data_IF_086250681518
#
_entry.id   IF_086250681518
#
_cell.length_a   1.000
_cell.length_b   1.000
_cell.length_c   1.000
_cell.angle_alpha   90.00
_cell.angle_beta   90.00
_cell.angle_gamma   90.00
#
_symmetry.space_group_name_H-M   'P 1'
#
loop_
_entity.id
_entity.type
_entity.pdbx_description
1 polymer ?
#
# COMPACT_ATOMS: atom_id res chain seq x y z
N UNK A 1 -22.94 -13.22 -14.80
CA UNK A 1 -22.06 -13.20 -14.11
C UNK A 1 -21.42 -11.98 -13.43
N UNK A 2 -21.41 -10.43 -14.22
CA UNK A 2 -20.54 -9.14 -13.85
C UNK A 2 -22.10 -8.68 -12.46
N UNK A 3 -23.27 -9.05 -12.18
CA UNK A 3 -24.01 -8.22 -11.40
C UNK A 3 -23.87 -8.64 -10.18
N UNK A 4 -23.36 -10.24 -9.52
CA UNK A 4 -23.20 -9.95 -8.21
C UNK A 4 -21.49 -9.00 -7.71
N UNK A 5 -21.02 -9.18 -9.08
CA UNK A 5 -19.79 -8.10 -8.72
C UNK A 5 -20.08 -7.07 -8.71
N UNK A 6 -19.96 -5.97 -9.63
CA UNK A 6 -20.50 -4.78 -9.24
C UNK A 6 -21.67 -4.45 -7.77
N UNK A 7 -22.61 -5.52 -7.69
CA UNK A 7 -23.36 -5.45 -6.41
C UNK A 7 -22.87 -4.74 -5.54
N UNK A 8 -21.85 -5.79 -5.52
CA UNK A 8 -20.47 -5.84 -4.25
C UNK A 8 -19.74 -4.58 -3.84
N UNK A 9 -19.14 -4.56 -5.64
CA UNK A 9 -18.49 -3.13 -5.35
C UNK A 9 -19.02 -2.00 -4.83
N UNK A 10 -20.85 -1.96 -5.20
CA UNK A 10 -21.44 -0.59 -4.68
C UNK A 10 -21.48 -0.61 -3.47
N UNK A 11 -21.92 -1.69 -2.97
CA UNK A 11 -22.00 -1.84 -2.06
C UNK A 11 -21.14 -1.76 -1.13
N UNK A 12 -19.47 -1.99 -1.30
CA UNK A 12 -18.24 -1.78 -0.32
C UNK A 12 -18.26 0.00 -0.52
N UNK A 13 -18.58 0.44 -1.54
CA UNK A 13 -18.75 1.90 -2.42
C UNK A 13 -19.63 3.15 -1.06
N UNK A 14 -20.66 2.46 -1.71
CA UNK A 14 -21.92 2.94 -0.54
C UNK A 14 -21.73 2.84 0.69
N UNK A 15 -21.75 1.56 1.00
CA UNK A 15 -22.11 1.48 2.66
C UNK A 15 -21.96 1.89 3.63
N UNK A 16 -20.18 2.26 3.66
CA UNK A 16 -19.83 3.33 4.67
C UNK A 16 -20.41 4.34 4.50
N UNK A 17 -20.92 4.97 3.67
CA UNK A 17 -21.03 6.37 3.45
C UNK A 17 -22.68 6.56 3.73
N UNK A 18 -23.04 5.61 3.11
CA UNK A 18 -24.27 5.59 3.47
C UNK A 18 -25.49 5.17 4.63
N UNK A 19 -24.66 3.63 5.05
CA UNK A 19 -25.17 2.90 6.08
C UNK A 19 -24.58 2.77 7.15
N UNK A 20 -23.46 3.07 7.49
CA UNK A 20 -22.66 3.28 8.33
C UNK A 20 -22.34 2.17 9.06
N UNK A 21 -23.51 2.91 10.57
CA UNK A 21 -24.18 1.41 10.94
C UNK A 21 -24.54 -0.30 10.92
N UNK A 22 -25.35 -0.21 9.61
CA UNK A 22 -25.92 -1.36 8.91
C UNK A 22 -24.46 -1.88 8.19
N UNK A 23 -24.05 -1.54 7.79
CA UNK A 23 -22.28 -1.98 7.08
C UNK A 23 -21.39 -2.40 8.17
N UNK A 24 -21.21 -2.03 9.13
CA UNK A 24 -20.24 -2.63 9.97
C UNK A 24 -20.89 -3.35 11.16
N UNK A 25 -22.02 -3.79 11.32
CA UNK A 25 -22.51 -4.93 11.42
C UNK A 25 -23.17 -6.09 10.70
N UNK A 26 -22.97 -5.87 9.24
CA UNK A 26 -23.77 -6.80 8.43
C UNK A 26 -22.93 -6.88 7.21
N UNK A 27 -21.98 -6.35 7.00
CA UNK A 27 -20.94 -6.50 5.70
C UNK A 27 -20.44 -7.91 5.59
N UNK A 28 -20.32 -8.67 6.26
CA UNK A 28 -20.22 -10.14 5.95
C UNK A 28 -21.31 -10.77 5.63
N UNK A 29 -22.48 -10.59 5.91
CA UNK A 29 -24.19 -11.13 5.62
C UNK A 29 -23.95 -10.70 4.18
N UNK A 30 -23.87 -9.28 4.05
CA UNK A 30 -23.92 -8.27 2.56
C UNK A 30 -22.90 -9.09 1.55
N UNK A 31 -21.41 -9.60 1.73
CA UNK A 31 -20.65 -10.18 1.41
C UNK A 31 -21.10 -11.34 0.67
N UNK A 32 -21.91 -12.13 2.08
CA UNK A 32 -22.06 -13.54 2.01
C UNK A 32 -23.37 -13.70 0.63
N UNK A 33 -24.02 -12.87 0.88
CA UNK A 33 -25.54 -12.74 0.04
C UNK A 33 -24.91 -12.48 -1.64
N UNK A 34 -24.34 -11.56 -1.69
CA UNK A 34 -23.39 -11.41 -3.03
C UNK A 34 -22.65 -12.52 -3.45
N UNK A 35 -21.67 -13.21 -2.78
CA UNK A 35 -21.03 -14.46 -3.35
C UNK A 35 -21.81 -15.82 -3.49
N UNK A 36 -23.03 -15.83 -2.68
CA UNK A 36 -23.95 -16.91 -2.63
C UNK A 36 -24.61 -16.00 -4.30
N UNK A 37 -25.06 -14.66 -4.22
CA UNK A 37 -25.69 -14.92 -5.64
C UNK A 37 -24.88 -14.87 -7.33
N UNK A 38 -23.44 -15.52 -6.80
CA UNK A 38 -22.38 -15.88 -7.64
C UNK A 38 -22.40 -17.11 -7.60
N UNK A 39 -22.77 -18.00 -6.55
CA UNK A 39 -22.13 -19.00 -6.99
C UNK A 39 -23.11 -20.64 -6.93
N UNK A 40 -24.56 -19.75 -6.65
CA UNK A 40 -25.45 -20.14 -7.07
C UNK A 40 -26.53 -20.72 -8.13
N UNK A 41 -26.23 -19.44 -8.55
CA UNK A 41 -26.58 -19.80 -10.46
C UNK A 41 -24.93 -20.60 -11.18
N UNK A 42 -24.12 -20.76 -10.47
CA UNK A 42 -22.70 -21.21 -11.08
C UNK A 42 -23.04 -22.96 -10.86
N UNK A 43 -23.67 -23.62 -9.49
CA UNK A 43 -24.04 -24.64 -9.39
C UNK A 43 -25.18 -25.27 -10.01
N UNK A 44 -26.44 -24.10 -10.26
CA UNK A 44 -27.41 -24.73 -11.29
C UNK A 44 -27.13 -24.78 -12.50
N UNK A 45 -26.41 -24.18 -13.01
CA UNK A 45 -25.77 -24.14 -14.73
C UNK A 45 -25.00 -25.42 -14.96
N UNK A 46 -23.78 -25.53 -14.29
CA UNK A 46 -22.72 -26.38 -13.87
C UNK A 46 -22.89 -27.59 -13.52
N UNK A 47 -23.10 -27.48 -12.27
CA UNK A 47 -23.56 -28.81 -11.27
C UNK A 47 -22.96 -28.18 -10.23
N UNK A 48 -23.16 -28.99 -9.13
CA UNK A 48 -22.52 -28.89 -7.65
C UNK A 48 -21.01 -29.15 -7.80
N UNK A 49 -20.77 -30.37 -8.34
CA UNK A 49 -19.29 -30.64 -8.27
C UNK A 49 -17.91 -29.31 -9.06
N UNK A 50 -18.37 -29.33 -9.90
CA UNK A 50 -17.86 -28.37 -10.76
C UNK A 50 -17.84 -26.47 -10.34
N UNK A 51 -18.92 -26.49 -9.42
CA UNK A 51 -19.35 -24.89 -8.91
C UNK A 51 -18.26 -25.01 -7.23
N UNK A 52 -18.17 -25.98 -6.81
CA UNK A 52 -17.58 -26.54 -5.48
C UNK A 52 -15.98 -26.37 -6.08
N UNK A 53 -15.53 -27.14 -7.43
CA UNK A 53 -14.10 -27.19 -7.33
C UNK A 53 -13.76 -25.39 -8.04
N UNK A 54 -14.46 -24.97 -8.60
CA UNK A 54 -13.86 -23.23 -8.80
C UNK A 54 -14.28 -22.68 -7.66
N UNK A 55 -14.78 -22.74 -6.81
CA UNK A 55 -14.75 -21.85 -5.48
C UNK A 55 -13.57 -22.40 -4.61
N UNK A 56 -13.34 -23.69 -4.36
CA UNK A 56 -12.52 -24.26 -3.76
C UNK A 56 -10.87 -23.79 -4.17
N UNK A 57 -10.72 -23.63 -5.61
CA UNK A 57 -9.63 -23.41 -6.40
C UNK A 57 -9.20 -21.83 -5.80
N UNK A 58 -10.19 -21.49 -6.35
CA UNK A 58 -10.25 -19.96 -6.03
C UNK A 58 -9.81 -19.50 -4.35
N UNK A 59 -10.55 -20.29 -3.26
CA UNK A 59 -10.38 -19.89 -2.09
C UNK A 59 -8.67 -20.51 -1.59
N UNK A 60 -7.85 -21.36 -1.86
CA UNK A 60 -7.43 -22.42 -1.55
C UNK A 60 -5.96 -21.68 -2.53
N UNK A 61 -6.02 -21.75 -3.87
CA UNK A 61 -4.93 -21.09 -4.53
C UNK A 61 -4.60 -20.30 -4.82
N UNK A 62 -5.49 -18.79 -4.93
CA UNK A 62 -5.48 -17.32 -5.21
C UNK A 62 -5.92 -16.49 -3.72
N UNK A 63 -6.90 -16.84 -3.23
CA UNK A 63 -7.52 -15.92 -1.56
C UNK A 63 -5.95 -16.41 -0.73
N UNK A 64 -6.00 -17.80 -0.46
CA UNK A 64 -5.43 -18.51 0.68
C UNK A 64 -3.82 -17.92 0.50
N UNK A 65 -3.23 -18.45 -0.68
CA UNK A 65 -1.82 -17.46 -1.20
C UNK A 65 -1.44 -15.85 -1.06
N UNK A 66 -2.60 -15.34 -1.28
CA UNK A 66 -2.51 -13.66 -1.08
C UNK A 66 -2.34 -13.42 0.26
N UNK A 67 -3.38 -13.91 1.09
CA UNK A 67 -3.38 -13.87 2.24
C UNK A 67 -2.30 -14.25 3.18
N UNK A 68 -1.75 -15.40 2.94
CA UNK A 68 -0.29 -15.64 3.94
C UNK A 68 0.62 -14.89 3.35
N UNK A 69 0.79 -14.61 1.96
CA UNK A 69 1.90 -12.94 1.55
C UNK A 69 1.68 -11.95 2.26
N UNK A 70 0.57 -11.60 2.22
CA UNK A 70 0.50 -10.47 2.71
C UNK A 70 0.65 -10.28 4.00
N UNK A 71 0.17 -11.17 4.83
CA UNK A 71 0.30 -11.48 6.18
C UNK A 71 2.10 -11.37 6.41
N UNK A 72 2.91 -12.15 5.85
CA UNK A 72 4.40 -12.43 5.72
C UNK A 72 5.14 -10.95 5.28
N UNK A 73 4.36 -10.08 4.76
CA UNK A 73 5.21 -9.05 4.21
C UNK A 73 4.62 -8.01 5.71
N UNK A 74 3.42 -8.11 5.74
CA UNK A 74 2.66 -6.87 6.98
C UNK A 74 3.78 -7.57 8.20
N UNK A 75 3.79 -8.34 8.49
CA UNK A 75 4.53 -9.01 9.76
C UNK A 75 5.92 -8.90 9.95
N UNK A 76 7.08 -9.27 8.70
CA UNK A 76 8.27 -8.67 8.37
C UNK A 76 8.50 -7.04 8.40
N UNK A 77 7.62 -6.62 7.63
CA UNK A 77 8.13 -5.38 7.80
C UNK A 77 7.50 -4.52 8.57
N UNK A 78 6.24 -4.61 9.57
CA UNK A 78 6.05 -3.96 10.95
C UNK A 78 7.03 -4.70 11.62
N UNK A 79 7.76 -5.15 11.59
CA UNK A 79 8.87 -5.58 12.67
C UNK A 79 10.39 -4.78 12.42
N UNK A 80 10.50 -3.84 11.16
CA UNK A 80 11.63 -3.00 10.48
C UNK A 80 11.24 -1.63 11.35
N UNK A 81 11.97 -1.33 12.39
CA UNK A 81 11.58 0.11 13.22
C UNK A 81 12.76 0.59 12.69
N UNK A 82 12.55 2.12 11.45
CA UNK A 82 13.39 3.29 11.61
C UNK A 82 13.42 4.24 12.49
N UNK A 83 14.81 3.97 14.14
CA UNK A 83 14.68 4.54 14.86
C UNK A 83 15.57 5.81 14.18
N UNK A 84 15.25 7.30 15.23
CA UNK A 84 16.38 8.47 15.04
C UNK A 84 15.64 9.41 14.56
N UNK A 85 15.73 10.59 14.25
CA UNK A 85 15.18 11.92 13.95
C UNK A 85 16.01 12.52 13.37
N UNK A 86 15.40 12.98 12.10
CA UNK A 86 16.10 13.88 11.30
C UNK A 86 15.68 14.83 10.57
N UNK A 87 16.00 16.12 10.60
CA UNK A 87 15.67 17.60 10.24
C UNK A 87 14.63 17.50 8.76
N UNK A 88 13.33 17.83 9.24
CA UNK A 88 12.73 17.96 7.81
C UNK A 88 12.87 19.43 6.85
N UNK A 89 13.68 18.94 6.37
CA UNK A 89 13.83 20.05 5.09
C UNK A 89 13.47 19.78 4.08
N UNK A 90 13.05 20.85 2.94
CA UNK A 90 12.00 19.94 1.75
C UNK A 90 12.81 19.13 1.29
N UNK A 91 14.17 19.19 0.62
CA UNK A 91 15.59 18.11 0.33
C UNK A 91 14.70 17.03 1.08
N UNK A 92 14.97 17.07 2.02
CA UNK A 92 14.97 15.71 3.15
C UNK A 92 14.05 14.74 3.46
N UNK A 93 12.76 15.95 3.03
CA UNK A 93 11.08 15.12 3.01
C UNK A 93 11.04 14.57 1.30
N UNK A 94 11.43 15.13 0.72
CA UNK A 94 11.53 15.39 -1.09
C UNK A 94 12.20 13.65 -0.97
N UNK A 95 13.39 13.51 -0.70
CA UNK A 95 14.13 12.09 -0.62
C UNK A 95 13.68 11.25 0.35
N UNK A 96 13.01 11.13 1.32
CA UNK A 96 12.20 10.32 1.83
C UNK A 96 10.79 9.63 1.67
N UNK A 97 10.69 10.34 0.82
CA UNK A 97 9.03 10.35 -0.44
C UNK A 97 9.88 9.64 -1.16
N UNK A 98 10.87 9.65 -1.90
CA UNK A 98 11.34 9.05 -3.34
C UNK A 98 12.02 7.74 -2.28
N UNK A 99 12.53 7.98 -1.79
CA UNK A 99 13.02 6.63 -1.04
C UNK A 99 12.23 5.31 -0.82
N UNK A 100 11.03 6.15 -0.15
CA UNK A 100 9.52 5.42 0.49
C UNK A 100 8.66 4.74 -0.91
N UNK A 101 8.46 5.77 -2.04
CA UNK A 101 8.10 5.08 -3.66
C UNK A 101 8.99 3.97 -3.89
N UNK A 102 10.49 4.09 -4.07
CA UNK A 102 11.19 2.83 -4.16
C UNK A 102 10.94 1.53 -3.35
N UNK A 103 11.06 2.16 -2.07
CA UNK A 103 10.81 0.84 -0.94
C UNK A 103 9.27 0.04 -1.57
N UNK A 104 8.10 0.95 -1.47
CA UNK A 104 6.96 0.52 -1.82
C UNK A 104 6.89 -0.10 -3.19
N UNK A 105 7.78 -0.26 -3.99
CA UNK A 105 7.68 -1.34 -5.04
C UNK A 105 8.35 -2.30 -4.66
N UNK A 106 8.94 -2.71 -4.01
CA UNK A 106 10.03 -3.88 -3.36
C UNK A 106 9.10 -4.68 -2.40
N UNK A 107 8.85 -3.66 -1.38
CA UNK A 107 8.14 -4.21 -0.06
C UNK A 107 6.83 -4.43 0.25
N UNK A 108 6.27 -4.04 -0.63
CA UNK A 108 4.62 -3.15 -0.58
C UNK A 108 4.62 -1.80 0.15
N UNK A 109 3.27 -1.34 -0.19
CA UNK A 109 2.94 0.49 -0.08
C UNK A 109 2.51 -0.24 1.44
N UNK A 110 2.07 -0.94 1.59
CA UNK A 110 2.02 -1.05 3.32
C UNK A 110 2.98 -1.23 4.07
N UNK A 111 3.87 -1.66 3.96
CA UNK A 111 5.64 -1.74 4.23
C UNK A 111 6.05 -1.15 4.35
N UNK A 112 6.58 -0.27 3.17
CA UNK A 112 6.67 1.19 3.06
C UNK A 112 6.52 2.34 3.80
N UNK A 113 5.16 2.69 4.33
CA UNK A 113 4.36 3.22 4.30
C UNK A 113 4.39 3.13 6.23
N UNK A 114 4.35 1.51 6.58
CA UNK A 114 4.63 1.46 8.29
C UNK A 114 6.28 1.82 8.76
N UNK A 115 6.86 1.38 7.99
CA UNK A 115 8.35 1.93 8.28
C UNK A 115 8.40 2.83 8.10
N UNK A 116 8.37 4.27 6.78
CA UNK A 116 8.26 5.25 6.91
C UNK A 116 7.44 6.78 7.37
N UNK A 117 6.27 6.37 7.89
CA UNK A 117 5.61 7.41 8.23
C UNK A 117 5.75 7.50 9.68
N UNK A 118 6.27 7.14 10.41
CA UNK A 118 6.42 7.84 11.71
C UNK A 118 7.94 8.28 11.90
N UNK A 119 8.96 7.84 11.04
CA UNK A 119 10.05 8.88 10.74
C UNK A 119 9.55 10.23 9.96
N UNK A 120 8.43 10.30 9.21
CA UNK A 120 8.33 11.35 8.26
C UNK A 120 7.70 12.32 9.24
N UNK A 121 6.70 11.79 10.07
CA UNK A 121 5.82 12.82 11.16
C UNK A 121 6.97 13.37 11.69
N UNK A 122 7.71 12.52 12.74
CA UNK A 122 9.20 13.12 13.71
C UNK A 122 9.71 14.23 12.88
N UNK A 123 10.35 14.01 11.91
CA UNK A 123 11.03 14.98 11.32
C UNK A 123 10.31 16.27 10.76
N UNK A 124 8.81 16.31 10.78
CA UNK A 124 8.21 17.47 10.39
C UNK A 124 7.37 17.84 11.50
N UNK A 125 7.60 17.41 12.86
CA UNK A 125 6.55 17.60 14.05
C UNK A 125 6.64 19.03 14.60
N UNK A 126 8.36 19.79 14.17
CA UNK A 126 8.58 21.28 14.35
C UNK A 126 8.08 22.31 13.60
N UNK A 127 7.35 21.74 12.77
CA UNK A 127 7.03 22.57 11.20
C UNK A 127 5.37 23.28 11.67
N UNK A 128 5.19 24.38 11.63
CA UNK A 128 3.65 24.96 11.69
C UNK A 128 2.49 24.29 10.30
N UNK A 129 3.26 24.09 8.98
CA UNK A 129 2.68 23.47 7.90
C UNK A 129 3.32 22.16 7.03
N UNK A 130 2.70 20.93 7.88
CA UNK A 130 3.23 19.65 7.75
C UNK A 130 2.08 18.59 6.95
N UNK A 131 0.91 19.12 6.90
CA UNK A 131 -0.52 18.55 6.52
C UNK A 131 -0.11 17.82 5.11
N UNK A 132 1.04 19.24 4.28
CA UNK A 132 0.93 18.34 2.76
C UNK A 132 2.01 17.57 2.60
N UNK A 133 3.12 17.31 3.68
CA UNK A 133 3.99 16.21 3.71
C UNK A 133 3.31 14.87 3.82
N UNK A 134 1.74 14.49 4.95
CA UNK A 134 1.68 13.31 4.62
C UNK A 134 0.65 13.39 3.75
N UNK A 135 -0.18 14.54 2.80
CA UNK A 135 -0.76 14.24 2.01
C UNK A 135 0.10 13.19 0.90
N UNK A 136 1.39 13.83 0.37
CA UNK A 136 2.12 13.65 -0.51
C UNK A 136 2.86 12.40 -0.54
N UNK A 137 2.75 12.02 0.92
CA UNK A 137 3.49 10.66 1.52
C UNK A 137 2.51 9.46 0.79
N UNK A 138 0.84 9.88 1.34
CA UNK A 138 -0.25 8.90 0.86
C UNK A 138 -0.04 8.72 -0.56
N UNK A 139 0.28 9.76 -0.93
CA UNK A 139 0.08 10.05 -3.13
C UNK A 139 0.85 9.29 -3.73
N UNK A 140 2.46 9.39 -3.13
CA UNK A 140 3.94 8.62 -3.49
C UNK A 140 4.44 7.47 -2.78
N UNK A 141 3.98 7.75 -1.80
CA UNK A 141 4.32 6.05 -0.90
C UNK A 141 3.56 5.41 -0.83
N UNK A 142 2.23 5.54 -0.56
CA UNK A 142 1.29 4.48 -0.11
C UNK A 142 0.43 4.25 -1.48
N UNK A 143 0.75 5.13 -2.97
CA UNK A 143 -0.03 4.79 -3.96
C UNK A 143 0.37 4.25 -5.21
N UNK A 144 1.29 5.30 -5.85
CA UNK A 144 1.84 5.22 -6.71
C UNK A 144 3.24 4.38 -6.67
N UNK A 145 3.74 4.60 -5.77
CA UNK A 145 5.50 3.93 -5.28
C UNK A 145 4.82 2.43 -5.31
N UNK A 146 3.89 1.46 -4.89
CA UNK A 146 3.28 0.10 -5.26
C UNK A 146 3.28 -0.36 -6.61
N UNK A 147 3.57 0.64 -8.06
CA UNK A 147 3.35 0.15 -8.78
C UNK A 147 4.06 -0.61 -10.15
N UNK A 148 5.43 -0.78 -9.46
CA UNK A 148 6.24 -0.85 -10.28
C UNK A 148 6.47 -2.64 -10.31
N UNK A 149 6.30 -3.53 -8.85
CA UNK A 149 6.24 -4.78 -9.31
C UNK A 149 4.93 -5.74 -8.37
N UNK A 150 4.74 -6.34 -8.77
CA UNK A 150 3.10 -7.69 -8.10
C UNK A 150 3.52 -7.21 -7.15
N UNK A 151 4.11 -7.15 -6.09
CA UNK A 151 4.83 -6.84 -4.65
C UNK A 151 4.35 -5.25 -3.78
N UNK A 152 4.04 -4.69 -5.24
CA UNK A 152 4.29 -3.38 -4.41
C UNK A 152 2.70 -2.82 -4.88
N UNK A 153 1.35 -4.10 -4.31
CA UNK A 153 0.23 -3.36 -4.52
C UNK A 153 -0.42 -4.60 -4.55
N UNK A 154 -1.53 -4.68 -4.07
CA UNK A 154 -2.22 -6.00 -3.86
C UNK A 154 -3.16 -6.17 -5.40
N UNK A 155 -3.58 -5.04 -6.21
CA UNK A 155 -4.20 -5.83 -7.29
C UNK A 155 -3.12 -6.19 -8.44
N UNK A 156 -1.95 -5.73 -8.42
CA UNK A 156 -0.60 -6.39 -9.31
C UNK A 156 0.12 -7.68 -9.05
N UNK A 157 -0.62 -7.70 -7.48
CA UNK A 157 0.06 -9.30 -7.04
C UNK A 157 -1.04 -9.95 -7.58
N UNK A 158 -2.01 -10.11 -7.55
CA UNK A 158 -3.63 -10.55 -7.87
C UNK A 158 -3.39 -11.09 -9.67
N UNK A 159 -2.75 -10.26 -10.30
CA UNK A 159 -2.62 -10.03 -11.72
C UNK A 159 -1.33 -11.29 -12.26
N UNK A 160 -0.46 -11.31 -10.93
CA UNK A 160 0.69 -12.13 -11.16
C UNK A 160 0.07 -13.63 -10.66
N UNK A 161 -0.51 -14.06 -10.08
CA UNK A 161 -1.31 -15.07 -9.65
C UNK A 161 -2.08 -15.64 -10.65
N UNK A 162 -2.85 -14.92 -11.57
CA UNK A 162 -3.51 -14.68 -12.74
C UNK A 162 -2.64 -15.06 -14.00
N UNK A 163 -1.19 -14.92 -13.44
CA UNK A 163 -0.31 -15.49 -15.02
C UNK A 163 0.78 -13.96 -15.47
N UNK A 164 0.16 -13.18 -14.98
CA UNK A 164 1.16 -11.95 -15.14
C UNK A 164 2.45 -12.18 -15.26
N UNK A 165 3.55 -11.69 -16.34
CA UNK A 165 4.82 -12.07 -15.46
C UNK A 165 5.47 -11.16 -14.68
N UNK A 166 6.39 -11.30 -13.59
CA UNK A 166 6.75 -10.72 -12.55
C UNK A 166 7.26 -9.08 -12.87
N UNK A 167 7.66 -8.98 -14.53
CA UNK A 167 8.54 -8.08 -15.06
C UNK A 167 7.44 -7.38 -15.39
N UNK A 168 6.42 -7.68 -15.94
CA UNK A 168 5.54 -7.37 -16.99
C UNK A 168 5.16 -5.69 -16.42
N UNK A 169 4.77 -5.20 -15.21
CA UNK A 169 4.27 -3.71 -14.38
C UNK A 169 5.69 -3.18 -15.00
N UNK A 170 6.77 -3.38 -14.43
CA UNK A 170 7.96 -2.74 -14.84
C UNK A 170 8.62 -2.26 -15.98
N UNK A 171 7.81 -3.04 -17.61
CA UNK A 171 8.16 -2.91 -18.55
C UNK A 171 7.39 -2.09 -18.96
N UNK A 172 6.05 -2.36 -18.74
CA UNK A 172 4.80 -1.50 -19.02
C UNK A 172 4.45 -0.54 -18.31
N UNK A 173 4.70 -0.13 -17.09
CA UNK A 173 3.85 0.59 -16.14
C UNK A 173 4.64 1.94 -16.07
N UNK A 174 6.49 1.62 -16.39
CA UNK A 174 7.44 2.66 -15.45
C UNK A 174 7.56 3.83 -15.91
N UNK A 175 6.96 3.73 -17.43
CA UNK A 175 7.16 5.65 -17.90
C UNK A 175 6.12 6.49 -17.31
N UNK A 176 5.13 5.81 -16.99
CA UNK A 176 3.71 6.44 -16.50
C UNK A 176 4.02 6.54 -14.73
N UNK A 177 4.50 5.75 -13.98
CA UNK A 177 4.58 5.65 -12.93
C UNK A 177 6.35 6.61 -12.61
N UNK A 178 7.24 7.00 -13.51
CA UNK A 178 7.97 7.91 -13.38
C UNK A 178 7.36 9.29 -13.82
N UNK A 179 6.53 9.21 -14.74
CA UNK A 179 6.09 10.47 -15.22
C UNK A 179 5.05 11.35 -14.26
N UNK A 180 4.00 10.37 -13.36
CA UNK A 180 2.80 10.27 -12.32
C UNK A 180 3.88 11.08 -11.05
N UNK A 181 4.86 10.11 -10.68
CA UNK A 181 5.90 10.06 -9.55
C UNK A 181 6.53 10.91 -9.52
N UNK A 182 7.34 11.80 -10.42
CA UNK A 182 7.98 12.91 -10.72
C UNK A 182 7.50 13.85 -10.87
N UNK A 183 5.82 14.21 -11.41
CA UNK A 183 5.13 15.06 -11.40
C UNK A 183 4.86 15.52 -9.89
N UNK A 184 4.42 14.65 -9.45
CA UNK A 184 3.42 14.49 -8.17
C UNK A 184 4.67 15.17 -7.15
N UNK A 185 6.06 14.60 -7.30
CA UNK A 185 7.32 14.72 -6.31
C UNK A 185 7.93 16.24 -6.37
N UNK A 186 7.62 16.55 -7.74
CA UNK A 186 7.70 18.12 -8.78
C UNK A 186 7.44 19.12 -7.69
N UNK A 187 5.77 18.75 -7.57
CA UNK A 187 4.43 19.46 -7.45
C UNK A 187 5.24 19.44 -5.40
N UNK A 188 4.86 18.43 -5.20
CA UNK A 188 5.36 18.90 -3.49
C UNK A 188 6.47 19.39 -3.12
N UNK A 189 7.82 19.08 -3.93
CA UNK A 189 8.66 20.13 -3.61
C UNK A 189 8.86 21.35 -4.08
N UNK A 190 7.61 22.11 -4.95
CA UNK A 190 7.53 23.70 -5.00
C UNK A 190 6.67 24.05 -3.90
N UNK A 191 5.81 23.09 -3.49
CA UNK A 191 4.51 23.43 -2.62
C UNK A 191 5.65 23.46 -0.90
N UNK A 192 6.39 22.82 -0.85
CA UNK A 192 6.98 22.36 0.35
C UNK A 192 7.88 23.89 0.27
N UNK A 193 8.92 23.98 -0.40
CA UNK A 193 10.04 25.10 -0.73
C UNK A 193 9.32 26.74 -0.35
N UNK A 194 7.89 26.75 -0.78
CA UNK A 194 6.62 27.98 -0.76
C UNK A 194 6.56 27.88 0.65
N UNK A 195 6.01 27.01 0.97
CA UNK A 195 5.69 26.89 2.96
C UNK A 195 6.85 27.02 3.82
N UNK A 196 8.12 26.32 3.80
CA UNK A 196 8.93 26.54 4.06
C UNK A 196 9.67 28.18 4.19
N UNK A 197 10.07 28.40 3.06
CA UNK A 197 9.95 30.11 3.10
C UNK A 197 8.64 30.66 3.82
N UNK A 198 7.82 30.74 4.29
CA UNK A 198 6.83 31.23 4.79
C UNK A 198 6.63 30.94 6.49
N UNK A 199 7.54 29.70 6.54
CA UNK A 199 7.90 29.46 7.96
C UNK A 199 8.77 30.11 8.72
N UNK A 200 9.84 30.92 7.94
CA UNK A 200 10.73 31.70 8.22
C UNK A 200 10.50 33.13 9.07
N UNK A 201 9.14 33.10 9.12
CA UNK A 201 8.99 34.83 9.74
C UNK A 201 7.84 33.78 11.02
N UNK A 202 7.50 32.95 11.19
CA UNK A 202 6.16 32.09 12.38
C UNK A 202 7.11 32.05 13.59
N UNK A 203 6.67 32.21 14.58
CA UNK A 203 7.03 31.22 15.92
C UNK A 203 7.80 29.87 15.74
N UNK A 204 8.66 29.94 16.22
CA UNK A 204 9.56 28.07 16.23
C UNK A 204 8.80 27.65 17.07
N UNK A 205 8.13 26.56 16.38
CA UNK A 205 7.51 25.75 17.46
C UNK A 205 8.88 24.86 18.03
N UNK A 206 8.35 24.65 19.60
CA UNK A 206 9.30 23.88 20.55
C UNK A 206 9.67 22.07 19.79
N UNK A 207 11.02 21.88 19.41
CA UNK A 207 11.38 20.48 18.64
C UNK A 207 10.69 19.49 20.26
N UNK A 208 10.25 19.00 19.61
CA UNK A 208 9.42 17.59 20.79
C UNK A 208 10.28 16.08 20.49
N UNK A 209 10.81 15.77 19.08
CA UNK A 209 11.86 14.81 18.96
C UNK A 209 13.33 15.93 18.42
N UNK A 210 14.43 15.79 19.64
CA UNK A 210 15.69 16.46 18.83
C UNK A 210 16.65 15.67 17.84
N UNK A 211 17.69 16.27 17.38
CA UNK A 211 17.61 15.25 16.13
C UNK A 211 18.70 14.00 16.88
N UNK A 212 18.46 12.43 16.53
CA UNK A 212 18.92 11.07 16.99
C UNK A 212 19.60 10.56 15.78
N UNK A 213 20.72 9.68 16.23
CA UNK A 213 21.18 8.96 14.86
C UNK A 213 20.28 8.03 14.43
N UNK A 214 19.84 7.94 13.09
CA UNK A 214 19.23 6.99 12.49
C UNK A 214 19.47 6.00 12.60
N UNK A 215 18.61 4.67 13.13
CA UNK A 215 18.96 3.15 13.46
C UNK A 215 17.90 2.30 13.19
N UNK A 216 18.62 1.87 11.79
CA UNK A 216 17.50 0.54 11.71
C UNK A 216 17.64 -0.68 12.80
N UNK A 217 16.31 -0.80 13.38
CA UNK A 217 15.90 -2.02 14.70
C UNK A 217 15.20 -3.17 13.52
N UNK A 218 15.09 -4.02 14.23
CA UNK A 218 14.20 -5.19 13.71
C UNK A 218 15.10 -6.13 12.63
N UNK A 219 16.38 -5.72 12.34
CA UNK A 219 17.77 -5.87 11.37
C UNK A 219 17.64 -7.48 10.89
N UNK A 220 17.33 -8.01 11.88
CA UNK A 220 16.14 -9.63 11.52
C UNK A 220 15.40 -10.11 10.68
N UNK A 221 14.31 -9.25 10.57
CA UNK A 221 13.52 -9.15 8.95
C UNK A 221 14.25 -8.78 7.83
N UNK A 222 15.02 -8.06 7.68
CA UNK A 222 15.62 -7.55 6.26
C UNK A 222 16.05 -9.36 5.80
N UNK A 223 16.43 -10.29 6.12
CA UNK A 223 16.94 -11.26 5.65
C UNK A 223 15.27 -12.53 5.33
N UNK A 224 14.92 -12.23 6.27
CA UNK A 224 13.90 -12.95 5.54
C UNK A 224 12.57 -11.96 5.00
N UNK A 225 12.74 -10.62 4.63
CA UNK A 225 12.04 -10.13 3.64
C UNK A 225 12.68 -10.56 2.43
N UNK A 226 14.17 -10.46 2.00
CA UNK A 226 14.75 -11.18 0.94
C UNK A 226 14.21 -12.27 0.49
N UNK A 227 14.25 -13.54 1.71
CA UNK A 227 13.78 -14.84 1.45
C UNK A 227 12.67 -14.86 0.84
N UNK A 228 11.87 -14.15 1.38
CA UNK A 228 10.40 -13.86 0.70
C UNK A 228 10.30 -13.69 -0.83
N UNK A 229 11.35 -12.45 -0.79
CA UNK A 229 11.14 -11.84 -2.02
C UNK A 229 12.13 -12.70 -3.21
N UNK A 230 12.86 -13.74 -2.65
CA UNK A 230 13.66 -14.40 -3.62
C UNK A 230 12.55 -15.42 -3.40
N UNK A 231 11.91 -16.11 -2.72
CA UNK A 231 11.30 -17.06 -3.10
C UNK A 231 9.88 -17.11 -4.33
N UNK A 232 9.70 -15.48 -4.07
CA UNK A 232 8.05 -15.16 -5.28
C UNK A 232 9.26 -15.36 -6.46
N UNK A 233 10.08 -14.77 -6.96
CA UNK A 233 11.06 -14.43 -8.07
C UNK A 233 11.60 -16.07 -8.07
N UNK A 234 11.85 -16.62 -7.48
CA UNK A 234 12.07 -18.32 -7.90
C UNK A 234 11.14 -18.99 -8.73
N UNK A 235 9.40 -18.57 -7.94
CA UNK A 235 8.07 -19.48 -8.38
C UNK A 235 7.39 -18.55 -9.36
N UNK A 236 8.24 -17.01 -9.77
CA UNK A 236 7.66 -16.67 -10.98
C UNK A 236 8.29 -16.92 -12.42
#
# INVERSE_FOLDING_TARGET
WGLPFAGLLLSIATGPLLFHHLWEHHYGKIAAGWAALAVVPLAVTFGIPTAGEAVLHTLLTEYMSFIILLFALYTISGGILLAGNIHGTPLTNAGLLLIGALLASVIGTTGASMILIRPMLRANDNRPFNAHVVIFFIFLVSNIGGSLTPLGDPPLFVGFLRGVDFFWTTVHILPDTLFVGGLVLAVFLAIDLVLHRREAGLPKIKDPTPDTKVRLRGLANLPLLAGVIGAILLSA
#
